data_IF_004714664738
#
_entry.id   IF_004714664738
#
_cell.length_a   1.000
_cell.length_b   1.000
_cell.length_c   1.000
_cell.angle_alpha   90.00
_cell.angle_beta   90.00
_cell.angle_gamma   90.00
#
_symmetry.space_group_name_H-M   'P 1'
#
loop_
_entity.id
_entity.type
_entity.pdbx_description
1 polymer ?
#
# COMPACT_ATOMS: atom_id res chain seq x y z
N UNK A 1 -19.01 -34.14 19.30
CA UNK A 1 -18.71 -32.68 19.89
C UNK A 1 -17.76 -32.37 18.44
N UNK A 2 -18.17 -31.33 17.78
CA UNK A 2 -17.11 -30.87 16.60
C UNK A 2 -16.15 -30.03 17.38
N UNK A 3 -14.86 -29.78 18.22
CA UNK A 3 -14.41 -29.18 18.43
C UNK A 3 -13.82 -27.79 17.51
N UNK A 4 -13.35 -28.64 16.27
CA UNK A 4 -13.32 -27.61 14.81
C UNK A 4 -13.97 -26.76 15.02
N UNK A 5 -15.37 -27.09 14.92
CA UNK A 5 -16.10 -25.71 14.85
C UNK A 5 -16.52 -24.66 15.58
N UNK A 6 -16.30 -24.90 17.12
CA UNK A 6 -15.97 -24.07 17.94
C UNK A 6 -14.69 -23.56 17.92
N UNK A 7 -13.16 -24.05 17.76
CA UNK A 7 -12.77 -23.53 17.11
C UNK A 7 -12.26 -21.96 16.22
N UNK A 8 -13.06 -22.38 14.61
CA UNK A 8 -13.45 -21.89 13.99
C UNK A 8 -13.98 -20.38 13.96
N UNK A 9 -15.30 -20.74 15.47
CA UNK A 9 -15.78 -19.80 15.63
C UNK A 9 -15.46 -18.53 16.61
N UNK A 10 -14.17 -19.31 17.34
CA UNK A 10 -13.29 -18.53 18.11
C UNK A 10 -12.52 -17.36 17.65
N UNK A 11 -11.71 -18.03 16.71
CA UNK A 11 -10.94 -17.31 15.34
C UNK A 11 -11.80 -15.84 14.46
N UNK A 12 -13.06 -15.77 14.51
CA UNK A 12 -13.33 -14.92 13.97
C UNK A 12 -13.35 -13.77 15.19
N UNK A 13 -13.67 -14.15 16.05
CA UNK A 13 -13.86 -12.90 17.54
C UNK A 13 -12.19 -12.80 18.13
N UNK A 14 -11.33 -13.78 17.99
CA UNK A 14 -10.40 -13.52 18.58
C UNK A 14 -9.08 -13.69 17.91
N UNK A 15 -7.48 -13.11 18.54
CA UNK A 15 -6.44 -12.93 17.90
C UNK A 15 -5.42 -14.60 17.77
N UNK A 16 -5.56 -15.00 18.79
CA UNK A 16 -5.59 -16.13 19.70
C UNK A 16 -6.64 -17.00 20.47
N UNK A 17 -6.48 -18.40 20.03
CA UNK A 17 -7.16 -19.19 20.62
C UNK A 17 -6.33 -20.41 21.09
N UNK A 18 -6.08 -20.86 22.11
CA UNK A 18 -5.20 -21.44 22.99
C UNK A 18 -5.95 -23.10 23.08
N UNK A 19 -5.35 -24.28 22.33
CA UNK A 19 -6.20 -25.68 23.04
C UNK A 19 -5.20 -26.46 23.72
N UNK A 20 -5.47 -26.71 24.88
CA UNK A 20 -4.80 -27.35 25.80
C UNK A 20 -4.13 -28.70 25.62
N UNK A 21 -3.14 -28.69 26.08
CA UNK A 21 -2.25 -29.76 25.40
C UNK A 21 -1.52 -30.28 23.97
N UNK A 22 -2.17 -29.19 23.23
CA UNK A 22 -1.80 -28.89 21.75
C UNK A 22 -1.08 -28.24 21.02
N UNK A 23 -1.16 -26.71 21.52
CA UNK A 23 -0.95 -25.43 21.05
C UNK A 23 -1.86 -24.70 20.75
N UNK A 24 -1.35 -23.65 20.32
CA UNK A 24 -2.32 -22.40 19.87
C UNK A 24 -2.12 -21.78 18.62
N UNK A 25 -3.61 -21.71 18.01
CA UNK A 25 -3.72 -21.03 16.88
C UNK A 25 -3.85 -19.36 16.88
N UNK A 26 -2.87 -18.45 16.51
CA UNK A 26 -2.86 -17.27 16.08
C UNK A 26 -3.09 -16.38 14.78
N UNK A 27 -4.24 -15.50 14.65
CA UNK A 27 -4.31 -14.82 13.77
C UNK A 27 -3.69 -13.82 12.98
N UNK A 28 -3.13 -13.51 12.06
CA UNK A 28 -2.27 -12.25 12.01
C UNK A 28 -3.08 -11.47 10.72
N UNK A 29 -2.94 -10.34 10.93
CA UNK A 29 -3.55 -9.40 9.77
C UNK A 29 -2.77 -9.65 8.63
N UNK A 30 -3.89 -9.76 7.31
CA UNK A 30 -3.06 -9.74 6.05
C UNK A 30 -3.07 -8.95 5.55
N UNK A 31 -2.60 -7.50 5.09
CA UNK A 31 -2.80 -6.23 4.17
C UNK A 31 -3.51 -7.09 2.55
N UNK A 32 -4.61 -6.69 2.57
CA UNK A 32 -4.54 -6.54 0.55
C UNK A 32 -3.88 -6.75 0.22
N UNK A 33 -3.09 -7.44 -1.18
CA UNK A 33 -2.72 -7.45 -2.20
C UNK A 33 -2.96 -8.13 -3.52
N UNK A 34 -1.89 -7.75 -4.49
CA UNK A 34 -2.24 -8.13 -6.05
C UNK A 34 -1.12 -9.29 -6.30
N UNK A 35 -2.11 -10.21 -6.76
CA UNK A 35 -1.05 -11.35 -7.09
C UNK A 35 -0.50 -11.36 -8.59
N UNK A 36 0.39 -10.95 -8.95
CA UNK A 36 0.54 -10.17 -10.50
C UNK A 36 0.59 -10.98 -11.35
N UNK A 37 1.34 -12.62 -11.00
CA UNK A 37 1.09 -13.43 -12.67
C UNK A 37 -0.26 -13.85 -12.63
N UNK A 38 -1.09 -13.62 -11.76
CA UNK A 38 -2.59 -14.31 -11.79
C UNK A 38 -3.68 -12.97 -12.06
N UNK A 39 -3.70 -12.03 -12.37
CA UNK A 39 -3.62 -10.53 -12.13
C UNK A 39 -5.02 -10.80 -10.85
N UNK A 40 -4.93 -11.80 -9.61
CA UNK A 40 -5.75 -11.78 -8.44
C UNK A 40 -5.67 -10.46 -8.14
N UNK A 41 -6.59 -9.94 -7.18
CA UNK A 41 -6.78 -9.16 -6.03
C UNK A 41 -7.07 -9.84 -5.32
N UNK A 42 -6.36 -9.79 -3.76
CA UNK A 42 -6.73 -10.57 -2.71
C UNK A 42 -7.47 -9.69 -1.79
N UNK A 43 -8.41 -9.50 -1.32
CA UNK A 43 -8.92 -8.88 0.07
C UNK A 43 -7.61 -9.25 1.18
N UNK A 44 -8.02 -8.13 2.17
CA UNK A 44 -7.12 -7.98 3.52
C UNK A 44 -7.72 -9.36 4.07
N UNK A 45 -7.20 -9.74 5.02
CA UNK A 45 -7.51 -11.18 5.66
C UNK A 45 -7.20 -11.44 7.13
N UNK A 46 -7.34 -12.65 7.60
CA UNK A 46 -6.66 -13.00 9.35
C UNK A 46 -6.01 -14.41 8.54
N UNK A 47 -4.49 -13.64 8.24
CA UNK A 47 -3.89 -15.54 8.29
C UNK A 47 -3.45 -16.41 9.34
N UNK A 48 -4.18 -17.51 9.78
CA UNK A 48 -3.73 -18.04 10.48
C UNK A 48 -2.30 -18.90 11.03
N UNK A 49 -2.01 -19.38 11.81
CA UNK A 49 -0.37 -19.61 12.31
C UNK A 49 -0.74 -20.53 13.54
N UNK A 50 -0.01 -21.84 13.77
CA UNK A 50 0.20 -22.53 14.90
C UNK A 50 1.24 -22.72 15.39
N UNK A 51 0.98 -22.19 16.51
CA UNK A 51 2.30 -22.37 17.76
C UNK A 51 1.81 -23.34 18.74
N UNK A 52 2.98 -24.64 18.93
CA UNK A 52 2.73 -25.85 19.62
C UNK A 52 3.27 -25.34 21.10
N UNK A 53 4.14 -24.61 21.36
CA UNK A 53 4.44 -23.84 22.65
C UNK A 53 3.79 -23.48 23.24
N UNK A 54 2.58 -22.83 22.34
CA UNK A 54 1.16 -22.30 23.77
C UNK A 54 0.27 -23.15 23.83
N UNK A 55 0.35 -24.09 24.97
CA UNK A 55 0.24 -25.49 25.51
C UNK A 55 -0.64 -24.69 26.98
N UNK A 56 -0.09 -23.38 27.85
CA UNK A 56 -1.01 -23.09 28.98
C UNK A 56 -2.46 -23.04 28.53
N UNK A 57 -3.55 -23.92 29.07
CA UNK A 57 -4.76 -23.21 29.47
C UNK A 57 -5.36 -21.91 29.85
N UNK A 58 -5.68 -20.80 29.09
CA UNK A 58 -6.39 -19.68 29.29
C UNK A 58 -8.24 -20.18 29.67
N UNK A 59 -8.57 -21.00 29.82
CA UNK A 59 -9.76 -21.33 29.46
C UNK A 59 -10.66 -20.73 28.78
N UNK A 60 -10.45 -19.82 27.21
CA UNK A 60 -11.34 -19.54 26.10
C UNK A 60 -12.02 -20.67 26.19
N UNK A 61 -11.25 -21.90 25.26
CA UNK A 61 -12.23 -22.38 24.65
C UNK A 61 -13.02 -23.52 25.52
N UNK A 62 -12.50 -23.83 26.77
CA UNK A 62 -13.44 -24.29 27.79
C UNK A 62 -14.41 -23.89 28.51
N UNK A 63 -14.46 -22.48 28.76
CA UNK A 63 -15.39 -22.33 28.98
C UNK A 63 -16.57 -21.86 27.51
N UNK A 64 -16.19 -22.04 26.42
CA UNK A 64 -16.91 -21.56 25.54
C UNK A 64 -17.77 -22.87 25.08
N UNK A 65 -16.85 -24.18 25.01
CA UNK A 65 -17.35 -25.41 25.17
C UNK A 65 -18.44 -25.55 26.19
N UNK A 66 -17.81 -25.35 27.34
CA UNK A 66 -18.75 -25.82 28.57
C UNK A 66 -20.58 -24.73 28.32
N UNK A 67 -20.20 -23.48 27.70
CA UNK A 67 -21.41 -23.20 27.59
C UNK A 67 -22.31 -23.81 26.71
N UNK A 68 -21.56 -23.92 25.28
CA UNK A 68 -22.41 -24.51 24.47
C UNK A 68 -23.25 -25.69 23.56
N UNK A 69 -22.30 -26.35 24.96
CA UNK A 69 -22.81 -27.97 25.20
C UNK A 69 -23.56 -28.23 26.28
N UNK A 70 -23.64 -26.96 27.14
CA UNK A 70 -24.25 -27.01 28.59
C UNK A 70 -24.04 -28.00 29.47
N UNK A 71 -22.28 -28.07 29.61
CA UNK A 71 -21.19 -29.02 30.02
C UNK A 71 -21.10 -28.68 31.69
N UNK A 72 -20.20 -28.95 32.58
CA UNK A 72 -19.27 -28.66 33.21
C UNK A 72 -18.40 -28.29 32.76
N UNK A 73 -17.42 -27.53 33.63
CA UNK A 73 -16.14 -26.97 33.15
C UNK A 73 -15.21 -27.68 33.08
N UNK A 74 -14.90 -28.41 33.84
CA UNK A 74 -14.19 -30.03 34.02
C UNK A 74 -14.62 -30.89 33.22
N UNK A 75 -15.75 -31.33 32.79
CA UNK A 75 -16.28 -32.07 31.74
C UNK A 75 -15.91 -31.35 30.21
N UNK A 76 -15.89 -30.17 30.13
CA UNK A 76 -15.59 -29.50 28.79
C UNK A 76 -13.98 -29.68 28.45
N UNK A 77 -12.82 -30.10 29.81
CA UNK A 77 -11.62 -30.10 29.89
C UNK A 77 -11.48 -31.57 29.13
N UNK A 78 -12.35 -32.34 29.48
CA UNK A 78 -11.89 -33.54 29.65
C UNK A 78 -12.24 -34.07 28.28
N UNK A 79 -13.12 -33.37 27.38
CA UNK A 79 -13.76 -33.76 25.93
C UNK A 79 -12.71 -32.88 25.16
N UNK A 80 -11.82 -31.54 25.51
CA UNK A 80 -10.92 -31.01 24.46
C UNK A 80 -9.80 -32.25 24.61
N UNK A 81 -9.13 -32.87 26.15
CA UNK A 81 -8.38 -33.63 26.13
C UNK A 81 -8.52 -35.01 25.40
N UNK A 82 -9.38 -35.11 25.21
CA UNK A 82 -9.91 -37.02 24.58
C UNK A 82 -9.71 -36.04 22.93
N UNK A 83 -10.03 -34.89 22.48
CA UNK A 83 -10.15 -34.48 21.10
C UNK A 83 -8.75 -34.67 20.78
N UNK A 84 -8.09 -34.31 21.26
CA UNK A 84 -6.63 -33.60 20.88
C UNK A 84 -5.80 -34.87 21.45
N UNK A 85 -6.23 -35.87 22.18
CA UNK A 85 -5.40 -37.03 21.97
C UNK A 85 -5.74 -38.29 20.90
N UNK A 86 -6.77 -37.81 19.98
CA UNK A 86 -7.85 -38.45 18.91
C UNK A 86 -6.82 -38.25 18.13
N UNK A 87 -6.53 -36.65 18.04
CA UNK A 87 -6.09 -35.75 17.09
C UNK A 87 -4.69 -36.57 16.87
N UNK A 88 -3.82 -36.94 17.93
CA UNK A 88 -2.34 -36.54 17.98
C UNK A 88 -2.12 -38.61 17.48
N UNK A 89 -2.64 -39.38 18.15
CA UNK A 89 -3.20 -40.55 17.61
C UNK A 89 -3.47 -41.16 15.99
N UNK A 90 -4.22 -39.82 15.11
CA UNK A 90 -4.77 -39.88 13.68
C UNK A 90 -2.49 -39.38 13.10
N UNK A 91 -2.59 -38.31 13.80
CA UNK A 91 -1.26 -37.41 13.38
C UNK A 91 0.07 -38.98 13.46
N UNK A 92 -0.01 -39.50 14.61
CA UNK A 92 1.22 -40.69 14.88
C UNK A 92 0.66 -41.96 13.42
N UNK A 93 -0.57 -42.07 13.13
CA UNK A 93 -0.63 -43.43 12.30
C UNK A 93 -0.76 -42.79 10.70
N UNK A 94 -1.66 -41.55 10.85
CA UNK A 94 -1.58 -41.33 9.09
C UNK A 94 -0.08 -40.33 8.85
N UNK A 95 0.37 -39.39 9.69
CA UNK A 95 1.31 -38.52 9.17
C UNK A 95 0.50 -37.53 9.12
N UNK A 96 -0.88 -37.02 8.84
CA UNK A 96 -1.64 -36.04 8.43
C UNK A 96 -2.86 -35.94 9.57
N UNK A 97 -3.31 -35.05 9.41
CA UNK A 97 -4.92 -34.81 10.74
C UNK A 97 -5.25 -33.54 10.36
N UNK A 98 -6.75 -33.38 10.11
CA UNK A 98 -7.04 -31.99 8.97
C UNK A 98 -8.10 -32.17 10.26
N UNK A 99 -8.47 -30.51 10.64
CA UNK A 99 -9.08 -29.28 11.34
C UNK A 99 -10.24 -28.93 10.10
N UNK A 100 -11.25 -29.43 10.09
CA UNK A 100 -12.26 -28.81 9.07
C UNK A 100 -12.39 -27.00 9.50
N UNK A 101 -12.36 -25.84 8.20
CA UNK A 101 -12.02 -24.61 8.19
C UNK A 101 -11.31 -23.99 8.67
N UNK A 102 -9.84 -24.52 9.56
CA UNK A 102 -8.60 -24.45 10.34
C UNK A 102 -7.38 -24.26 9.39
N UNK A 103 -7.69 -25.58 9.03
CA UNK A 103 -6.34 -26.40 8.56
C UNK A 103 -5.77 -27.87 8.51
N UNK A 104 -4.75 -27.83 8.18
CA UNK A 104 -4.01 -29.36 7.71
C UNK A 104 -2.71 -29.58 9.22
N UNK A 105 -2.54 -30.17 9.68
CA UNK A 105 -1.33 -31.27 10.51
C UNK A 105 -0.47 -32.01 9.67
N UNK A 106 0.78 -31.69 9.51
CA UNK A 106 1.35 -32.47 8.48
C UNK A 106 2.67 -32.97 9.82
N UNK A 107 3.02 -34.29 9.70
CA UNK A 107 4.23 -35.08 9.83
C UNK A 107 5.42 -34.80 9.41
N UNK A 108 6.62 -34.22 9.16
CA UNK A 108 7.54 -34.67 8.18
C UNK A 108 8.21 -36.09 8.78
N UNK A 109 9.34 -36.24 7.79
CA UNK A 109 9.94 -37.60 7.92
C UNK A 109 10.98 -37.43 9.34
N UNK A 110 11.41 -36.42 9.72
CA UNK A 110 11.99 -36.30 11.29
C UNK A 110 10.86 -35.63 12.10
N UNK A 111 10.03 -36.00 12.25
CA UNK A 111 8.58 -36.40 12.89
C UNK A 111 8.45 -34.57 13.49
N UNK A 112 8.95 -33.64 12.64
CA UNK A 112 8.24 -32.78 13.10
C UNK A 112 6.99 -32.27 12.74
N UNK A 113 6.33 -31.13 13.54
CA UNK A 113 4.74 -30.85 13.26
C UNK A 113 5.13 -29.42 12.29
N UNK A 114 3.95 -29.62 11.02
CA UNK A 114 4.06 -28.76 9.93
C UNK A 114 2.55 -28.47 10.41
N UNK A 115 2.16 -26.71 10.15
CA UNK A 115 1.02 -26.49 10.09
C UNK A 115 0.64 -25.56 8.79
N UNK A 116 -0.47 -26.14 7.98
CA UNK A 116 -0.85 -24.92 6.63
C UNK A 116 -2.67 -24.97 7.19
N UNK A 117 -2.53 -23.31 6.62
CA UNK A 117 -4.14 -23.41 7.45
C UNK A 117 -5.06 -23.15 6.14
N UNK A 118 -6.49 -23.68 6.48
CA UNK A 118 -6.97 -23.81 5.13
C UNK A 118 -7.38 -22.08 4.89
N UNK A 119 -7.37 -22.10 3.60
CA UNK A 119 -7.45 -20.93 3.02
C UNK A 119 -8.90 -20.38 2.14
N UNK A 120 -9.97 -21.15 2.57
CA UNK A 120 -11.26 -21.24 2.18
C UNK A 120 -12.17 -19.80 2.54
N UNK A 121 -11.90 -19.84 3.96
CA UNK A 121 -12.70 -19.04 5.06
C UNK A 121 -11.86 -17.36 5.45
N UNK A 122 -12.39 -16.47 5.32
CA UNK A 122 -11.37 -14.85 5.92
C UNK A 122 -12.11 -15.10 7.61
N UNK A 123 -11.20 -15.13 8.16
CA UNK A 123 -11.59 -14.86 9.89
C UNK A 123 -11.27 -13.22 10.29
N UNK A 124 -11.46 -12.55 8.88
CA UNK A 124 -11.39 -11.23 9.35
C UNK A 124 -12.58 -10.80 9.06
N UNK A 125 -13.15 -10.32 10.44
CA UNK A 125 -14.75 -10.28 10.03
C UNK A 125 -14.96 -8.88 9.33
N UNK A 126 -13.64 -8.07 9.61
CA UNK A 126 -14.08 -6.16 8.98
C UNK A 126 -13.79 -6.55 7.17
N UNK A 127 -13.30 -7.97 6.61
CA UNK A 127 -13.47 -8.32 5.19
C UNK A 127 -14.52 -8.99 4.99
N UNK A 128 -15.39 -9.21 5.87
CA UNK A 128 -16.66 -9.90 5.43
C UNK A 128 -17.14 -9.19 3.93
N UNK A 129 -17.82 -9.84 3.28
CA UNK A 129 -18.18 -9.73 1.66
C UNK A 129 -17.11 -9.30 0.70
N UNK A 130 -15.69 -9.17 1.08
CA UNK A 130 -15.03 -8.82 0.19
C UNK A 130 -13.89 -10.06 -0.36
N UNK A 131 -14.95 -10.38 -1.86
CA UNK A 131 -13.96 -11.69 -2.34
C UNK A 131 -13.27 -11.10 -3.30
N UNK A 132 -11.99 -12.05 -3.41
CA UNK A 132 -10.87 -12.36 -4.22
C UNK A 132 -11.72 -11.87 -5.62
N UNK A 133 -10.92 -11.26 -6.78
CA UNK A 133 -11.45 -11.46 -7.95
C UNK A 133 -10.14 -11.48 -8.90
N UNK A 134 -10.43 -11.60 -9.99
CA UNK A 134 -9.58 -11.95 -11.36
C UNK A 134 -9.76 -10.21 -12.39
N UNK A 135 -8.68 -9.22 -12.71
CA UNK A 135 -9.07 -9.16 -13.64
C UNK A 135 -8.30 -9.01 -14.83
N UNK A 136 -8.33 -8.57 -16.10
CA UNK A 136 -7.86 -8.39 -17.08
C UNK A 136 -6.49 -7.67 -16.92
N UNK A 137 -5.13 -7.78 -17.75
CA UNK A 137 -4.17 -7.19 -17.49
C UNK A 137 -4.10 -5.52 -18.39
N UNK A 138 -4.41 -4.63 -17.64
CA UNK A 138 -4.29 -3.21 -18.27
C UNK A 138 -2.85 -2.73 -18.99
N UNK A 139 -3.11 -3.15 -20.57
CA UNK A 139 -2.29 -2.85 -21.49
C UNK A 139 -2.12 -0.87 -21.49
N UNK A 140 -1.12 -0.85 -20.79
CA UNK A 140 -0.89 0.93 -20.81
C UNK A 140 -0.32 1.02 -21.88
N UNK A 141 -0.67 2.21 -22.44
CA UNK A 141 -0.06 2.44 -23.84
C UNK A 141 1.39 3.01 -23.21
N UNK A 142 2.70 3.11 -23.83
CA UNK A 142 3.77 3.55 -23.13
C UNK A 142 3.91 4.88 -23.35
N UNK A 143 4.44 5.57 -22.88
CA UNK A 143 5.03 7.46 -23.52
C UNK A 143 4.99 7.17 -24.71
N UNK A 144 6.37 5.91 -24.80
CA UNK A 144 6.74 5.70 -26.06
C UNK A 144 5.56 5.70 -27.51
N UNK A 145 4.84 5.14 -27.21
CA UNK A 145 3.71 4.56 -27.95
C UNK A 145 3.11 5.88 -27.86
N UNK A 146 2.72 6.84 -27.10
CA UNK A 146 1.82 8.13 -27.24
C UNK A 146 2.57 8.83 -28.45
N UNK A 147 3.84 9.22 -27.87
CA UNK A 147 4.76 9.91 -28.36
C UNK A 147 4.81 9.55 -29.94
N UNK A 148 5.07 8.53 -30.68
CA UNK A 148 4.93 8.03 -31.53
C UNK A 148 4.10 8.31 -32.31
N UNK A 149 2.51 7.97 -31.69
CA UNK A 149 1.45 8.02 -32.25
C UNK A 149 0.98 9.57 -32.16
N UNK A 150 1.63 10.54 -31.65
CA UNK A 150 1.38 11.89 -31.85
C UNK A 150 2.21 12.57 -33.44
N UNK A 151 3.80 12.34 -33.09
CA UNK A 151 4.41 12.39 -33.66
C UNK A 151 4.06 11.59 -35.47
N UNK A 152 3.23 10.27 -35.44
CA UNK A 152 2.91 10.53 -36.61
C UNK A 152 1.57 11.43 -37.08
N UNK A 153 0.65 11.73 -36.02
CA UNK A 153 0.11 12.41 -36.08
C UNK A 153 0.51 13.59 -36.76
N UNK A 154 1.15 14.51 -36.06
CA UNK A 154 2.05 15.44 -36.88
C UNK A 154 2.63 15.23 -38.17
N UNK A 155 2.94 14.58 -38.70
CA UNK A 155 4.01 13.66 -39.94
C UNK A 155 2.73 13.76 -40.56
N UNK A 156 1.29 13.39 -40.15
CA UNK A 156 0.41 13.42 -41.76
C UNK A 156 -0.44 14.53 -41.29
N UNK A 157 -0.49 15.51 -40.78
CA UNK A 157 -1.28 16.95 -40.86
C UNK A 157 -0.02 17.95 -41.73
N UNK A 158 1.64 17.52 -42.53
CA UNK A 158 1.83 18.06 -43.01
C UNK A 158 1.07 18.41 -43.97
N UNK A 159 0.08 18.99 -44.30
CA UNK A 159 -0.37 19.50 -45.63
C UNK A 159 0.42 19.63 -46.86
N UNK A 160 0.25 18.67 -47.86
CA UNK A 160 0.63 18.63 -49.10
C UNK A 160 0.30 20.20 -49.46
N UNK A 161 1.98 20.90 -49.94
CA UNK A 161 2.30 21.79 -50.65
C UNK A 161 1.85 21.53 -52.09
N UNK A 162 0.98 22.55 -52.46
CA UNK A 162 0.19 22.24 -53.73
C UNK A 162 0.78 23.60 -53.79
N UNK A 163 2.03 23.36 -55.02
CA UNK A 163 2.33 24.88 -55.62
C UNK A 163 1.04 25.22 -56.40
N UNK A 164 0.41 26.23 -55.92
CA UNK A 164 -1.02 26.82 -56.44
C UNK A 164 0.12 28.49 -57.11
N UNK A 165 0.13 28.21 -58.57
CA UNK A 165 0.36 29.20 -59.07
C UNK A 165 -0.81 30.07 -59.50
N UNK A 166 -1.01 31.62 -58.88
CA UNK A 166 -1.35 32.64 -59.59
C UNK A 166 -1.54 33.69 -58.77
N UNK A 167 -1.39 34.62 -59.49
CA UNK A 167 -2.12 36.20 -59.41
C UNK A 167 -2.45 36.70 -58.05
N UNK A 168 -1.14 37.82 -57.67
CA UNK A 168 -1.43 38.29 -56.67
C UNK A 168 -2.27 39.82 -55.84
N UNK A 169 -3.42 39.42 -57.21
CA UNK A 169 -4.72 40.93 -57.08
C UNK A 169 -5.55 40.75 -56.00
N UNK A 170 -5.69 39.61 -55.31
CA UNK A 170 -7.17 39.24 -54.48
C UNK A 170 -6.57 39.17 -53.05
N UNK A 171 -5.37 39.00 -52.77
CA UNK A 171 -4.84 38.70 -51.52
C UNK A 171 -4.72 40.01 -50.52
N UNK A 172 -4.79 40.97 -51.58
CA UNK A 172 -4.59 42.57 -51.04
C UNK A 172 -6.06 43.11 -50.19
N UNK A 173 -7.01 42.89 -51.19
CA UNK A 173 -8.47 42.81 -50.94
C UNK A 173 -8.56 42.16 -50.05
N UNK A 174 -8.18 40.53 -49.58
CA UNK A 174 -8.77 39.62 -48.71
C UNK A 174 -8.30 40.56 -47.24
N UNK A 175 -7.04 41.00 -47.15
CA UNK A 175 -5.83 41.80 -46.26
C UNK A 175 -6.61 43.12 -45.86
N UNK A 176 -7.20 43.65 -46.80
CA UNK A 176 -7.89 45.14 -46.17
C UNK A 176 -9.29 44.89 -45.74
N UNK A 177 -9.97 43.50 -45.92
CA UNK A 177 -11.15 43.41 -45.18
C UNK A 177 -11.23 43.03 -43.51
N UNK A 178 -9.70 42.42 -43.35
CA UNK A 178 -9.73 42.43 -42.26
C UNK A 178 -8.98 43.26 -41.01
N UNK A 179 -8.05 43.50 -41.73
CA UNK A 179 -7.22 45.16 -41.21
C UNK A 179 -8.16 46.17 -40.65
N UNK A 180 -9.27 46.68 -41.60
CA UNK A 180 -10.35 47.74 -41.59
C UNK A 180 -11.27 47.82 -40.34
N UNK A 181 -11.89 46.63 -39.80
CA UNK A 181 -12.68 46.35 -38.53
C UNK A 181 -11.70 46.52 -37.49
N UNK A 182 -10.36 45.99 -37.60
CA UNK A 182 -9.22 45.46 -36.49
C UNK A 182 -8.74 46.77 -35.91
N UNK A 183 -8.50 47.44 -36.74
CA UNK A 183 -8.15 49.06 -36.83
C UNK A 183 -9.07 49.72 -36.14
N UNK A 184 -10.21 49.48 -36.51
CA UNK A 184 -11.51 50.40 -35.63
C UNK A 184 -12.08 50.17 -34.57
N UNK A 185 -11.97 48.90 -34.02
CA UNK A 185 -11.80 48.20 -32.84
C UNK A 185 -10.79 48.75 -32.16
N UNK A 186 -9.19 48.47 -32.72
CA UNK A 186 -8.36 48.92 -32.05
C UNK A 186 -8.08 50.56 -31.77
N UNK A 187 -8.69 51.47 -32.21
CA UNK A 187 -9.33 52.98 -32.24
C UNK A 187 -10.42 52.97 -31.27
N UNK A 188 -11.08 52.23 -31.22
CA UNK A 188 -12.70 52.43 -30.32
C UNK A 188 -12.44 52.13 -28.59
N UNK A 189 -11.88 50.90 -28.31
CA UNK A 189 -11.55 50.38 -27.07
C UNK A 189 -11.00 50.82 -26.45
N UNK A 190 -9.87 51.69 -26.58
CA UNK A 190 -9.52 52.94 -25.88
C UNK A 190 -9.50 54.14 -25.23
N UNK A 191 -11.41 54.19 -26.22
CA UNK A 191 -12.00 55.80 -25.84
C UNK A 191 -13.03 55.27 -25.25
N UNK A 192 -13.84 54.50 -24.81
CA UNK A 192 -14.89 54.14 -23.99
C UNK A 192 -13.77 53.13 -22.84
N UNK A 193 -13.02 52.59 -22.66
CA UNK A 193 -12.27 51.70 -21.48
C UNK A 193 -11.12 52.01 -20.96
N UNK A 194 -10.98 52.87 -20.00
CA UNK A 194 -10.08 52.92 -19.09
C UNK A 194 -9.03 51.72 -18.89
N UNK A 195 -8.07 51.31 -19.63
CA UNK A 195 -7.01 49.96 -19.89
C UNK A 195 -6.27 50.68 -19.20
N UNK A 196 -6.01 51.71 -18.14
CA UNK A 196 -5.02 52.38 -17.72
C UNK A 196 -5.16 51.79 -15.91
N UNK A 197 -6.16 51.10 -15.71
CA UNK A 197 -6.46 51.10 -14.40
C UNK A 197 -5.40 49.86 -13.48
N UNK A 198 -5.27 50.27 -12.52
CA UNK A 198 -4.60 49.14 -11.89
C UNK A 198 -4.75 47.78 -11.98
N UNK A 199 -3.81 46.65 -13.29
CA UNK A 199 -4.25 45.66 -13.85
C UNK A 199 -3.12 44.63 -12.67
N UNK A 200 -4.32 43.80 -11.73
CA UNK A 200 -3.96 43.30 -10.78
C UNK A 200 -3.76 41.54 -11.12
N UNK A 201 -2.85 40.98 -11.35
CA UNK A 201 -2.12 39.79 -11.90
C UNK A 201 -3.58 38.57 -11.23
N UNK A 202 -4.08 39.08 -10.43
CA UNK A 202 -5.35 37.91 -10.20
C UNK A 202 -6.65 38.24 -10.66
N UNK A 203 -7.47 39.00 -11.30
CA UNK A 203 -8.00 39.61 -12.65
C UNK A 203 -8.36 39.00 -13.73
N UNK A 204 -8.71 37.74 -13.72
CA UNK A 204 -9.49 37.20 -15.12
C UNK A 204 -10.90 37.47 -15.50
N UNK A 205 -11.42 38.27 -15.07
CA UNK A 205 -12.65 38.27 -15.51
C UNK A 205 -13.20 40.02 -15.31
N UNK A 206 -12.77 40.86 -16.14
CA UNK A 206 -13.33 42.05 -16.43
C UNK A 206 -14.25 42.84 -16.15
N UNK A 207 -15.56 42.03 -15.90
CA UNK A 207 -17.38 42.28 -16.12
C UNK A 207 -17.52 41.39 -14.89
N UNK A 208 -16.93 41.33 -13.73
CA UNK A 208 -17.92 41.01 -12.32
C UNK A 208 -17.43 42.45 -11.61
N UNK A 209 -18.99 43.10 -10.83
CA UNK A 209 -18.89 43.64 -9.86
C UNK A 209 -18.09 43.68 -8.80
N UNK A 210 -17.28 44.38 -8.00
CA UNK A 210 -16.75 44.27 -6.64
C UNK A 210 -17.22 44.32 -5.50
N UNK A 211 -18.56 44.37 -5.13
CA UNK A 211 -19.42 44.38 -4.20
C UNK A 211 -19.32 43.40 -3.29
N UNK A 212 -18.81 42.18 -3.55
CA UNK A 212 -18.78 40.92 -2.16
C UNK A 212 -16.96 40.50 -2.12
N UNK A 213 -16.35 41.44 -1.23
CA UNK A 213 -14.88 41.32 -0.77
C UNK A 213 -15.37 40.33 0.45
N UNK A 214 -14.85 39.48 0.16
CA UNK A 214 -14.53 38.57 1.65
C UNK A 214 -13.67 39.46 2.73
N UNK A 215 -14.45 39.91 3.69
CA UNK A 215 -13.09 40.42 4.73
C UNK A 215 -12.77 39.41 5.50
N UNK A 216 -11.43 39.08 5.53
CA UNK A 216 -10.85 38.34 6.66
C UNK A 216 -10.92 39.11 7.82
N UNK A 217 -11.99 38.59 8.90
CA UNK A 217 -12.08 38.35 10.11
C UNK A 217 -10.75 37.85 11.00
N UNK A 218 -9.78 38.39 11.80
CA UNK A 218 -9.12 37.68 12.73
C UNK A 218 -9.21 36.82 13.52
N UNK A 219 -9.37 35.44 14.16
CA UNK A 219 -9.61 34.68 14.96
C UNK A 219 -8.93 35.20 16.18
N UNK A 220 -10.12 36.16 17.21
CA UNK A 220 -9.42 35.87 18.35
C UNK A 220 -9.13 34.93 19.52
N UNK A 221 -7.95 35.01 19.75
CA UNK A 221 -6.93 33.93 20.55
C UNK A 221 -8.15 32.65 21.18
N UNK A 222 -7.38 31.53 20.83
CA UNK A 222 -8.53 30.26 22.03
C UNK A 222 -8.17 30.51 23.27
N UNK A 223 -9.31 30.46 23.71
CA UNK A 223 -9.63 30.28 25.22
C UNK A 223 -8.86 28.95 26.18
N UNK A 224 -7.83 29.43 26.96
CA UNK A 224 -7.04 28.78 27.46
C UNK A 224 -7.80 27.55 28.59
N UNK A 225 -6.79 26.07 28.62
CA UNK A 225 -7.44 25.19 29.03
C UNK A 225 -7.67 25.33 30.51
N UNK A 226 -9.10 25.29 31.18
CA UNK A 226 -9.05 25.32 32.70
C UNK A 226 -8.62 23.84 33.14
N UNK A 227 -8.49 23.92 34.54
CA UNK A 227 -8.39 22.72 35.25
C UNK A 227 -9.27 21.76 35.60
N UNK A 228 -10.79 22.32 35.24
CA UNK A 228 -12.43 21.92 35.63
C UNK A 228 -11.88 20.70 33.88
N UNK A 229 -11.61 21.16 32.30
CA UNK A 229 -11.57 20.79 31.76
C UNK A 229 -10.79 19.19 31.42
N UNK A 230 -9.69 18.90 32.22
CA UNK A 230 -8.75 17.86 32.37
C UNK A 230 -9.76 16.90 32.94
N UNK A 231 -10.20 17.09 34.35
CA UNK A 231 -11.21 16.26 34.78
C UNK A 231 -12.07 15.70 33.89
N UNK A 232 -12.90 16.34 33.45
CA UNK A 232 -13.73 15.70 32.42
C UNK A 232 -13.30 14.86 31.30
N UNK A 233 -12.19 14.81 31.00
CA UNK A 233 -11.68 14.40 29.93
C UNK A 233 -10.98 12.76 30.65
N UNK A 234 -10.44 12.81 32.11
CA UNK A 234 -10.30 11.92 32.53
C UNK A 234 -11.53 10.43 32.62
N UNK A 235 -12.59 10.97 33.26
CA UNK A 235 -14.03 10.45 33.34
C UNK A 235 -14.19 9.72 32.22
N UNK A 236 -14.30 10.63 31.06
CA UNK A 236 -14.40 9.82 29.38
C UNK A 236 -13.29 8.68 29.24
N UNK A 237 -11.82 8.70 29.77
CA UNK A 237 -11.01 8.14 29.62
C UNK A 237 -11.10 6.78 30.31
N UNK A 238 -11.66 6.71 31.79
CA UNK A 238 -12.03 5.77 32.57
C UNK A 238 -13.59 4.77 32.15
N UNK A 239 -14.15 5.87 31.55
CA UNK A 239 -15.69 5.30 31.49
C UNK A 239 -16.01 4.70 29.60
N UNK A 240 -14.79 4.90 29.50
CA UNK A 240 -14.87 3.91 27.97
C UNK A 240 -14.10 2.91 27.41
N UNK A 241 -15.39 1.75 27.55
CA UNK A 241 -14.82 0.15 27.44
C UNK A 241 -14.16 0.08 25.95
N UNK A 242 -14.39 0.14 25.60
CA UNK A 242 -14.50 0.39 23.83
C UNK A 242 -13.11 0.27 23.32
N UNK A 243 -12.65 -0.70 22.97
CA UNK A 243 -10.81 -0.89 22.26
C UNK A 243 -11.00 0.05 20.77
N UNK A 244 -11.14 1.00 21.15
CA UNK A 244 -11.01 2.20 20.11
C UNK A 244 -10.22 2.90 20.03
N UNK A 245 -9.28 3.11 18.84
CA UNK A 245 -8.29 3.96 18.49
C UNK A 245 -8.71 5.48 18.60
N UNK A 246 -9.62 5.80 18.41
CA UNK A 246 -10.12 7.65 18.54
C UNK A 246 -10.78 7.28 19.42
N UNK A 247 -10.82 8.75 20.24
CA UNK A 247 -11.81 9.07 21.03
C UNK A 247 -12.31 10.70 21.03
N UNK A 248 -13.46 10.70 20.52
CA UNK A 248 -14.30 12.22 20.25
C UNK A 248 -14.55 12.85 21.46
N UNK A 249 -13.66 13.90 21.25
CA UNK A 249 -14.21 14.58 23.23
C UNK A 249 -14.65 15.93 22.60
N UNK A 250 -15.82 16.98 23.48
CA UNK A 250 -16.24 18.22 22.84
C UNK A 250 -16.57 18.85 24.31
N UNK A 251 -15.78 19.84 24.40
CA UNK A 251 -15.21 21.17 25.73
C UNK A 251 -16.33 22.07 25.74
N UNK A 252 -16.95 22.61 24.12
CA UNK A 252 -18.13 23.63 24.32
C UNK A 252 -19.11 23.12 23.51
N UNK A 253 -20.30 23.35 23.93
CA UNK A 253 -21.81 23.02 23.44
C UNK A 253 -21.54 23.63 22.23
N UNK A 254 -22.23 23.23 20.79
CA UNK A 254 -22.43 23.48 19.55
C UNK A 254 -20.82 23.89 18.78
N UNK A 255 -19.45 23.76 19.19
CA UNK A 255 -18.54 23.34 18.68
C UNK A 255 -18.30 22.04 18.04
N UNK A 256 -17.69 21.72 16.78
CA UNK A 256 -17.40 20.29 16.24
C UNK A 256 -16.29 19.57 16.90
N UNK A 257 -16.59 18.03 17.71
CA UNK A 257 -16.29 17.36 18.44
C UNK A 257 -14.52 17.42 18.30
N UNK A 258 -13.66 17.26 18.97
CA UNK A 258 -12.18 17.43 18.45
C UNK A 258 -11.64 16.07 18.47
N UNK A 259 -10.94 14.94 17.65
CA UNK A 259 -10.59 13.57 18.09
C UNK A 259 -9.62 13.04 17.64
N UNK A 260 -9.31 12.58 18.93
CA UNK A 260 -7.93 13.02 19.64
C UNK A 260 -7.69 11.07 19.42
N UNK A 261 -6.39 10.79 18.14
CA UNK A 261 -5.63 9.39 18.30
C UNK A 261 -5.34 9.22 19.15
N UNK A 262 -5.70 7.91 20.01
CA UNK A 262 -4.79 7.40 21.41
C UNK A 262 -3.36 6.81 20.67
N UNK A 263 -2.25 6.51 21.59
CA UNK A 263 -1.00 6.07 21.36
C UNK A 263 -0.97 5.04 21.78
N UNK A 264 -1.36 3.28 20.87
CA UNK A 264 -0.98 2.52 21.49
C UNK A 264 0.26 2.17 22.08
N UNK A 265 0.23 1.77 22.83
CA UNK A 265 1.66 1.15 23.78
C UNK A 265 2.37 -0.13 22.87
N UNK A 266 3.41 0.20 22.34
CA UNK A 266 3.99 -1.39 21.56
C UNK A 266 4.60 -2.36 22.62
N UNK A 267 3.49 -3.06 22.69
CA UNK A 267 3.69 -4.98 23.24
C UNK A 267 4.53 -5.51 22.06
N UNK A 268 6.11 -5.54 22.96
CA UNK A 268 7.18 -6.26 22.22
C UNK A 268 6.79 -7.22 21.04
N UNK A 269 7.14 -6.97 19.51
CA UNK A 269 7.15 -8.02 18.91
C UNK A 269 7.81 -9.22 18.57
N UNK A 270 7.15 -10.05 19.10
CA UNK A 270 7.51 -11.31 19.60
C UNK A 270 8.38 -11.98 17.89
N UNK A 271 9.94 -12.13 18.39
CA UNK A 271 10.79 -13.36 17.77
C UNK A 271 10.20 -13.91 16.40
N UNK A 272 9.74 -13.88 15.57
CA UNK A 272 9.29 -14.65 14.34
C UNK A 272 10.29 -15.07 13.87
N UNK A 273 10.60 -16.42 14.31
CA UNK A 273 12.12 -17.00 12.81
C UNK A 273 11.12 -17.47 11.89
N UNK A 274 10.64 -16.62 11.07
CA UNK A 274 10.67 -16.35 9.42
C UNK A 274 11.96 -16.49 8.78
N UNK A 275 11.99 -17.27 8.10
CA UNK A 275 13.58 -17.53 7.16
C UNK A 275 13.27 -16.46 6.32
N UNK A 276 13.27 -15.63 6.62
CA UNK A 276 13.58 -14.31 5.78
C UNK A 276 14.70 -14.91 4.77
N UNK A 277 14.49 -15.41 3.47
CA UNK A 277 15.28 -15.11 2.73
C UNK A 277 15.95 -13.83 2.65
N UNK A 278 17.03 -13.98 3.30
CA UNK A 278 17.94 -12.55 3.64
C UNK A 278 18.19 -11.97 2.28
N UNK A 279 17.19 -10.46 2.08
CA UNK A 279 17.19 -9.85 1.09
C UNK A 279 18.42 -9.32 1.14
N UNK A 280 19.63 -9.67 1.26
CA UNK A 280 21.30 -9.06 1.39
C UNK A 280 20.86 -7.61 0.89
N UNK A 281 20.66 -6.61 2.38
CA UNK A 281 20.90 -5.30 2.00
C UNK A 281 22.02 -5.04 1.71
N UNK A 282 22.18 -5.20 0.05
CA UNK A 282 23.69 -4.86 -0.17
C UNK A 282 23.72 -3.13 0.22
N UNK A 283 24.39 -2.27 0.80
CA UNK A 283 24.69 -0.94 1.20
C UNK A 283 25.46 -0.25 -0.23
N UNK A 284 26.58 -1.48 -0.46
CA UNK A 284 27.48 -0.40 -1.05
C UNK A 284 27.08 -1.12 -2.89
N UNK A 285 27.41 -0.32 -3.51
CA UNK A 285 27.33 -0.73 -5.02
C UNK A 285 28.65 0.09 -5.69
N UNK A 286 29.04 -0.77 -6.97
CA UNK A 286 30.08 -0.48 -7.59
C UNK A 286 28.82 0.05 -8.94
N UNK A 287 29.38 0.85 -9.85
CA UNK A 287 28.10 1.53 -10.52
C UNK A 287 29.16 1.80 -11.49
N UNK A 288 28.66 1.60 -12.63
CA UNK A 288 28.86 0.65 -14.06
C UNK A 288 28.17 2.35 -15.01
N UNK A 289 27.06 2.76 -14.69
CA UNK A 289 26.81 4.32 -15.32
C UNK A 289 25.22 4.65 -15.10
N UNK A 290 25.13 5.52 -14.84
CA UNK A 290 23.67 6.47 -15.06
C UNK A 290 23.13 6.62 -16.59
N UNK A 291 21.83 5.92 -16.93
CA UNK A 291 20.80 6.42 -17.97
C UNK A 291 19.60 7.47 -17.66
N UNK A 292 19.15 8.38 -18.63
CA UNK A 292 18.43 8.84 -18.70
C UNK A 292 17.03 8.06 -19.19
N UNK A 293 17.60 7.00 -20.26
CA UNK A 293 16.30 5.99 -20.55
C UNK A 293 16.79 4.59 -19.87
N UNK A 294 15.72 3.95 -19.70
CA UNK A 294 15.69 2.39 -18.93
C UNK A 294 16.09 0.96 -20.03
N UNK A 295 16.23 1.62 -20.97
CA UNK A 295 16.10 1.03 -22.63
C UNK A 295 17.82 0.39 -22.26
N UNK A 296 18.52 1.65 -22.41
CA UNK A 296 19.59 2.08 -22.35
C UNK A 296 20.40 1.14 -20.98
N UNK A 297 20.33 1.65 -19.59
CA UNK A 297 20.26 0.80 -18.75
C UNK A 297 19.90 -1.03 -18.78
N UNK A 298 19.32 -0.86 -19.21
CA UNK A 298 18.49 -2.62 -19.34
C UNK A 298 19.92 -3.39 -20.49
N UNK A 299 20.22 -2.73 -21.68
CA UNK A 299 21.42 -3.15 -22.55
C UNK A 299 22.85 -3.12 -21.62
N UNK A 300 22.72 -2.15 -20.54
CA UNK A 300 24.57 -1.87 -20.03
C UNK A 300 24.52 -3.23 -18.90
N UNK A 301 22.81 -3.62 -18.48
CA UNK A 301 23.06 -5.23 -17.47
C UNK A 301 23.38 -6.16 -18.45
N UNK A 302 22.70 -6.39 -19.67
CA UNK A 302 22.75 -7.82 -19.95
C UNK A 302 24.86 -7.71 -20.30
N UNK A 303 24.75 -6.48 -21.25
CA UNK A 303 26.43 -6.66 -21.47
C UNK A 303 27.17 -7.08 -20.28
N UNK A 304 27.22 -6.51 -18.75
CA UNK A 304 27.81 -6.63 -17.66
C UNK A 304 27.52 -8.39 -17.54
N UNK A 305 26.01 -8.50 -17.08
CA UNK A 305 26.02 -10.02 -17.19
C UNK A 305 26.65 -11.13 -18.33
N UNK A 306 27.17 -11.06 -19.29
CA UNK A 306 27.28 -11.81 -20.23
C UNK A 306 28.65 -11.52 -20.35
N UNK A 307 29.67 -10.41 -19.46
CA UNK A 307 30.98 -10.37 -18.46
C UNK A 307 31.17 -10.95 -17.50
N UNK A 308 30.08 -11.48 -16.63
CA UNK A 308 30.06 -12.37 -15.57
C UNK A 308 30.29 -11.54 -14.52
N UNK A 309 29.53 -10.23 -14.25
CA UNK A 309 29.19 -9.62 -13.37
C UNK A 309 27.75 -9.82 -13.32
N UNK A 310 27.55 -9.66 -11.33
CA UNK A 310 26.15 -9.55 -10.93
C UNK A 310 25.55 -8.37 -11.19
N UNK A 311 25.01 -7.77 -12.17
CA UNK A 311 24.74 -6.52 -12.40
C UNK A 311 23.40 -6.32 -12.53
N UNK A 312 22.89 -5.13 -12.31
CA UNK A 312 21.52 -5.15 -11.75
C UNK A 312 20.99 -3.38 -11.82
N UNK A 313 20.12 -2.82 -12.05
CA UNK A 313 19.97 -1.46 -12.04
C UNK A 313 19.54 -1.55 -10.10
N UNK A 314 20.52 -0.53 -9.54
CA UNK A 314 20.03 -0.05 -7.59
C UNK A 314 18.46 0.76 -7.49
N UNK A 315 18.65 1.33 -8.97
CA UNK A 315 17.58 2.68 -8.65
C UNK A 315 17.60 3.44 -9.61
N UNK A 316 16.79 4.73 -9.39
CA UNK A 316 16.69 5.91 -9.75
C UNK A 316 17.41 7.19 -8.67
N UNK A 317 18.38 7.97 -9.91
CA UNK A 317 19.01 9.16 -8.72
C UNK A 317 19.14 10.50 -9.41
N UNK A 318 18.23 11.40 -9.22
CA UNK A 318 18.09 12.37 -9.94
C UNK A 318 17.65 12.75 -11.41
N UNK A 319 16.65 11.25 -11.44
CA UNK A 319 15.85 10.96 -12.65
C UNK A 319 16.42 10.32 -13.82
N UNK A 320 17.72 9.91 -13.14
CA UNK A 320 18.61 8.67 -14.22
C UNK A 320 19.00 7.04 -13.37
N UNK A 321 18.74 6.02 -14.83
CA UNK A 321 18.80 5.17 -14.00
C UNK A 321 19.88 4.45 -13.69
N UNK A 322 20.28 4.00 -12.85
CA UNK A 322 21.99 3.95 -12.17
C UNK A 322 22.20 2.34 -12.19
N UNK A 323 23.05 2.12 -12.82
CA UNK A 323 23.59 0.35 -13.00
C UNK A 323 24.58 -0.07 -12.47
N UNK A 324 24.66 -0.82 -11.23
CA UNK A 324 25.71 -1.34 -10.56
C UNK A 324 26.56 -2.76 -11.61
N UNK A 325 27.92 -2.59 -11.57
CA UNK A 325 28.13 -3.96 -11.55
C UNK A 325 28.11 -5.23 -10.55
N UNK A 326 28.55 -5.01 -9.44
CA UNK A 326 27.91 -5.83 -8.17
C UNK A 326 27.82 -4.59 -7.10
N UNK A 327 26.80 -5.95 -5.91
CA UNK A 327 26.36 -4.81 -4.93
C UNK A 327 26.58 -5.95 -3.36
N UNK A 328 27.11 -5.23 -2.51
CA UNK A 328 27.92 -5.51 -1.67
C UNK A 328 27.41 -5.07 0.13
N UNK A 329 27.42 -5.97 1.15
CA UNK A 329 26.92 -5.90 2.21
C UNK A 329 28.55 -4.90 2.88
N UNK A 330 29.29 -4.90 2.95
CA UNK A 330 30.81 -4.50 3.63
C UNK A 330 31.48 -3.57 2.43
N UNK A 331 32.35 -2.35 2.92
CA UNK A 331 32.95 -1.30 1.88
C UNK A 331 34.05 -2.24 1.63
N UNK A 332 34.80 -3.00 2.51
CA UNK A 332 36.04 -4.26 2.31
C UNK A 332 35.98 -5.06 0.77
N UNK A 333 34.69 -5.83 0.47
CA UNK A 333 34.74 -6.62 -0.50
C UNK A 333 34.55 -5.90 -1.88
N UNK A 334 33.57 -4.94 -1.37
CA UNK A 334 33.22 -3.49 -2.59
C UNK A 334 34.74 -3.16 -3.35
N UNK A 335 35.59 -2.65 -2.30
CA UNK A 335 36.98 -2.69 -2.88
C UNK A 335 37.85 -3.07 -3.20
N UNK A 336 37.70 -4.67 -2.54
CA UNK A 336 38.15 -5.51 -3.70
C UNK A 336 37.92 -5.98 -4.88
N UNK A 337 36.66 -6.39 -5.05
CA UNK A 337 36.15 -6.20 -6.34
C UNK A 337 35.90 -4.80 -7.09
N UNK A 338 36.54 -3.66 -6.89
CA UNK A 338 36.64 -2.26 -7.94
C UNK A 338 37.70 -2.58 -8.53
N UNK A 339 38.58 -3.18 -8.00
CA UNK A 339 40.00 -3.73 -8.82
C UNK A 339 39.43 -4.39 -10.39
N UNK A 340 38.74 -5.55 -10.29
CA UNK A 340 37.93 -6.16 -11.33
C UNK A 340 37.15 -5.17 -12.40
N UNK A 341 36.15 -4.64 -11.22
CA UNK A 341 35.50 -3.28 -12.40
C UNK A 341 36.02 -2.80 -13.12
N UNK A 342 37.44 -2.27 -12.32
CA UNK A 342 38.53 -1.16 -13.24
C UNK A 342 38.98 -1.55 -14.67
N UNK A 343 39.03 -2.46 -14.28
CA UNK A 343 40.20 -3.21 -15.23
C UNK A 343 38.81 -3.31 -16.78
N UNK A 344 37.90 -3.84 -16.52
CA UNK A 344 36.84 -3.89 -17.82
C UNK A 344 36.33 -2.43 -18.05
N UNK A 345 36.72 -1.44 -16.84
CA UNK A 345 36.65 0.05 -17.24
C UNK A 345 36.86 1.18 -16.35
N UNK A 346 37.67 1.62 -16.91
CA UNK A 346 38.65 2.56 -16.30
C UNK A 346 38.11 3.55 -15.14
N UNK A 347 36.65 4.10 -15.63
CA UNK A 347 35.86 5.12 -14.88
C UNK A 347 34.79 4.74 -13.89
N UNK A 348 34.81 2.96 -13.88
CA UNK A 348 34.49 2.54 -12.73
C UNK A 348 34.57 2.83 -10.96
#
# INVERSE_FOLDING_TARGET
MKLETYISQLLFHHECVIVPNLGGFVGNYKSAYIQPLQHKFHAPSKQISFNKNLITNDGLLAHYVAEKETLSYEQACKEIEAFVFALKNTLKTNKTAQLENIGVFLLDNENKLHFEPDLSENYLLASYGLSSFQTLPIKRISNEEKITNDLKIVAQTSAKIVHINENNRRKWIAAAIIAIPLSFLAFWIPINYDLTGDINYAKLNPFVDDSNKAVYTERKEPTAFNEDDLLLLEDVLKNDTSKSTYLSFSWIKDEQPLVIELQKNNIAEPDTTYVASSKKNARFHIIAGCFSEKKNANKMVKQLKNKGFDAWIVGQRKGLWTVSYNSFTTKKQALDALVSAKSDNSKA
#
